data_IF_759257706236
#
_entry.id   IF_759257706236
#
_cell.length_a   1.000
_cell.length_b   1.000
_cell.length_c   1.000
_cell.angle_alpha   90.00
_cell.angle_beta   90.00
_cell.angle_gamma   90.00
#
_symmetry.space_group_name_H-M   'P 1'
#
loop_
_entity.id
_entity.type
_entity.pdbx_description
1 polymer ?
#
# COMPACT_ATOMS: atom_id res chain seq x y z
N UNK A 1 -3.46 -8.23 1.91
CA UNK A 1 -2.78 -7.64 3.52
C UNK A 1 -4.45 -7.44 4.07
N UNK A 2 -4.32 -7.26 5.27
CA UNK A 2 -5.52 -6.39 6.15
C UNK A 2 -5.59 -4.62 6.06
N UNK A 3 -6.75 -4.64 6.36
CA UNK A 3 -6.39 -2.65 6.64
C UNK A 3 -5.30 -2.64 7.46
N UNK A 4 -5.54 -3.01 8.88
CA UNK A 4 -4.80 -2.76 10.23
C UNK A 4 -2.81 -2.95 10.18
N UNK A 5 -2.93 -4.16 9.13
CA UNK A 5 -1.71 -4.43 8.64
C UNK A 5 -1.09 -3.53 7.37
N UNK A 6 -1.41 -2.90 6.14
CA UNK A 6 -1.65 -2.00 5.88
C UNK A 6 -1.46 -0.69 6.07
N UNK A 7 -2.21 -0.35 7.23
CA UNK A 7 -2.27 0.99 7.77
C UNK A 7 -0.81 0.71 9.07
N UNK A 8 -0.48 0.26 9.59
CA UNK A 8 0.95 -0.41 10.40
C UNK A 8 1.92 0.24 9.44
N UNK A 9 2.10 -0.76 8.37
CA UNK A 9 3.19 -0.90 7.63
C UNK A 9 3.96 0.96 7.04
N UNK A 10 2.33 1.20 6.35
CA UNK A 10 2.13 2.29 5.72
C UNK A 10 3.38 3.21 6.81
N UNK A 11 2.89 3.49 8.26
CA UNK A 11 3.54 4.33 8.96
C UNK A 11 4.80 4.11 9.64
N UNK A 12 5.22 3.10 9.57
CA UNK A 12 6.71 2.33 9.62
C UNK A 12 7.74 2.91 8.99
N UNK A 13 7.23 3.15 7.57
CA UNK A 13 7.45 3.29 6.08
C UNK A 13 8.45 4.77 6.29
N UNK A 14 9.74 5.04 5.93
CA UNK A 14 10.31 6.18 6.42
C UNK A 14 10.98 6.70 4.98
N UNK A 15 10.99 5.98 4.26
CA UNK A 15 11.71 6.45 2.84
C UNK A 15 10.32 6.57 1.95
N UNK A 16 10.98 7.57 1.07
CA UNK A 16 10.03 8.14 -0.01
C UNK A 16 9.52 6.74 -1.02
N UNK A 17 10.26 5.54 -1.23
CA UNK A 17 10.03 5.01 -2.14
C UNK A 17 9.77 3.49 -1.70
N UNK A 18 9.45 3.07 -2.17
CA UNK A 18 8.71 1.44 -1.74
C UNK A 18 8.55 0.67 -2.96
N UNK A 19 8.92 -1.03 -2.74
CA UNK A 19 8.46 -2.23 -3.74
C UNK A 19 7.20 -2.57 -2.96
N UNK A 20 6.30 -2.12 -3.68
CA UNK A 20 5.12 -3.49 -3.58
C UNK A 20 5.26 -4.75 -4.00
N UNK A 21 4.58 -5.56 -3.47
CA UNK A 21 4.54 -6.81 -4.18
C UNK A 21 3.13 -7.38 -3.94
N UNK A 22 2.66 -7.93 -5.12
CA UNK A 22 1.24 -7.90 -5.34
C UNK A 22 1.20 -9.41 -4.59
N UNK A 23 -0.03 -9.97 -4.24
CA UNK A 23 -1.05 -11.39 -4.40
C UNK A 23 -0.53 -12.44 -5.62
N UNK A 24 -0.05 -11.79 -6.83
CA UNK A 24 -0.13 -12.23 -8.03
C UNK A 24 1.30 -12.70 -8.44
N UNK A 25 2.46 -11.88 -7.38
CA UNK A 25 3.98 -12.42 -7.52
C UNK A 25 4.13 -11.23 -8.41
N UNK A 26 3.65 -10.31 -9.35
CA UNK A 26 4.38 -8.79 -9.56
C UNK A 26 4.51 -7.80 -8.79
N UNK A 27 5.13 -7.14 -9.22
CA UNK A 27 5.52 -6.09 -8.32
C UNK A 27 5.39 -4.70 -8.68
N UNK A 28 5.25 -3.40 -8.17
CA UNK A 28 5.56 -2.13 -8.57
C UNK A 28 6.79 -1.27 -7.27
N UNK A 29 7.39 -0.52 -8.27
CA UNK A 29 8.17 0.10 -7.18
C UNK A 29 7.44 1.72 -7.83
N UNK A 30 7.31 2.55 -6.55
CA UNK A 30 7.14 3.75 -6.47
C UNK A 30 6.98 4.63 -5.31
N UNK A 31 6.70 5.73 -5.70
CA UNK A 31 6.86 6.75 -4.76
C UNK A 31 5.38 6.24 -3.69
N UNK A 32 5.63 6.17 -2.70
CA UNK A 32 4.84 6.16 -1.41
C UNK A 32 4.04 7.09 -0.93
N UNK A 33 2.59 7.75 -1.10
CA UNK A 33 2.07 9.13 -1.38
C UNK A 33 0.74 8.89 -0.28
N UNK A 34 0.29 8.11 -0.31
CA UNK A 34 -0.91 8.34 0.79
C UNK A 34 -1.89 7.28 1.02
N UNK A 35 -2.13 7.34 2.56
CA UNK A 35 -2.81 5.27 2.92
C UNK A 35 -4.66 6.29 2.64
N UNK A 36 -5.94 5.46 2.52
CA UNK A 36 -6.98 5.99 2.56
C UNK A 36 -7.56 4.49 3.20
N UNK A 37 -8.36 4.82 4.55
CA UNK A 37 -8.83 3.49 4.91
C UNK A 37 -10.21 3.75 4.38
N UNK A 38 -10.52 2.13 4.62
CA UNK A 38 -12.23 1.30 3.80
C UNK A 38 -12.90 2.46 4.25
N UNK A 39 -13.25 3.13 5.66
CA UNK A 39 -14.33 3.81 6.05
C UNK A 39 -14.52 5.27 5.30
N UNK A 40 -13.47 5.74 5.02
CA UNK A 40 -13.29 6.77 3.86
C UNK A 40 -13.15 6.55 2.51
N UNK A 41 -13.57 5.56 1.92
CA UNK A 41 -13.17 4.81 0.49
C UNK A 41 -14.59 4.27 0.50
N UNK A 42 -15.49 4.26 1.26
CA UNK A 42 -16.78 3.30 1.10
C UNK A 42 -17.59 3.43 -0.40
N UNK A 43 -17.46 2.76 -1.22
CA UNK A 43 -17.96 1.10 -0.58
C UNK A 43 -16.67 0.23 -0.52
N UNK A 44 -15.48 0.93 -1.35
CA UNK A 44 -14.02 0.17 -1.50
C UNK A 44 -12.97 0.02 -0.20
N UNK A 45 -12.54 -0.77 0.24
CA UNK A 45 -11.71 -1.11 0.67
C UNK A 45 -10.44 -0.53 1.00
N UNK A 46 -9.75 -0.35 2.18
CA UNK A 46 -8.92 0.59 2.19
C UNK A 46 -7.51 0.19 1.41
N UNK A 47 -6.44 1.35 0.80
CA UNK A 47 -5.75 1.31 -0.41
C UNK A 47 -4.43 2.40 0.11
N UNK A 48 -4.06 2.27 -0.39
CA UNK A 48 -2.20 3.19 -0.72
C UNK A 48 -2.25 4.06 -2.25
N UNK A 49 -1.54 4.80 -2.11
CA UNK A 49 -1.15 5.51 -3.51
C UNK A 49 0.31 5.64 -3.42
N UNK A 50 0.56 4.42 -4.82
CA UNK A 50 2.22 4.59 -4.96
C UNK A 50 2.43 5.09 -6.33
N UNK A 51 3.08 6.43 -6.06
CA UNK A 51 3.02 7.55 -7.55
C UNK A 51 1.39 7.44 -8.21
N UNK A 52 1.03 7.35 -9.35
CA UNK A 52 -0.77 7.37 -9.63
C UNK A 52 -1.13 6.40 -9.55
N UNK A 53 -1.17 5.19 -8.96
CA UNK A 53 -1.52 4.15 -8.69
C UNK A 53 -2.46 3.79 -7.31
N UNK A 54 -3.51 3.57 -7.60
CA UNK A 54 -4.06 3.01 -6.24
C UNK A 54 -4.29 1.54 -6.11
N UNK A 55 -3.63 0.84 -5.05
CA UNK A 55 -3.42 -0.41 -4.76
C UNK A 55 -4.24 -0.70 -2.90
N UNK A 56 -5.12 -1.54 -3.49
CA UNK A 56 -6.49 -2.02 -2.46
C UNK A 56 -5.28 -3.23 -1.81
N UNK A 57 -5.77 -2.96 -0.36
CA UNK A 57 -5.09 -4.37 1.01
C UNK A 57 -5.01 -5.62 0.50
N UNK A 58 -6.62 -5.78 -0.17
CA UNK A 58 -6.63 -7.15 -0.81
C UNK A 58 -5.15 -7.84 -2.05
N UNK A 59 -4.76 -6.67 -2.74
CA UNK A 59 -3.82 -7.16 -3.76
C UNK A 59 -2.50 -6.69 -3.37
N UNK A 60 -2.48 -6.42 -2.34
CA UNK A 60 -1.10 -6.31 -1.43
C UNK A 60 -0.38 -7.37 -0.83
N UNK A 61 0.26 -7.96 -0.99
CA UNK A 61 1.03 -9.25 -0.11
C UNK A 61 2.47 -8.63 1.12
N UNK A 62 2.79 -7.67 0.31
CA UNK A 62 4.44 -7.47 1.58
C UNK A 62 4.57 -5.37 0.80
N UNK A 63 5.05 -4.47 1.40
CA UNK A 63 5.69 -3.31 0.87
C UNK A 63 7.10 -3.54 1.81
N UNK A 64 8.10 -3.03 0.57
CA UNK A 64 9.25 -3.46 0.97
C UNK A 64 9.48 -1.73 0.57
N UNK A 65 10.19 -1.57 2.06
CA UNK A 65 10.85 -0.09 1.83
C UNK A 65 12.10 0.10 1.08
N UNK A 66 12.41 0.79 0.52
CA UNK A 66 13.56 1.35 -0.67
C UNK A 66 14.64 2.14 -0.07
N UNK A 67 15.86 1.87 0.35
CA UNK A 67 16.99 2.58 1.31
C UNK A 67 17.60 3.77 -0.24
#
# INVERSE_FOLDING_TARGET
>A
MTEEELYNRYHEIQSTYVEVRFIDGESLIGKLDSFVSGVNNEPDEASIYVGCYELFASEISEIVEIS
#
